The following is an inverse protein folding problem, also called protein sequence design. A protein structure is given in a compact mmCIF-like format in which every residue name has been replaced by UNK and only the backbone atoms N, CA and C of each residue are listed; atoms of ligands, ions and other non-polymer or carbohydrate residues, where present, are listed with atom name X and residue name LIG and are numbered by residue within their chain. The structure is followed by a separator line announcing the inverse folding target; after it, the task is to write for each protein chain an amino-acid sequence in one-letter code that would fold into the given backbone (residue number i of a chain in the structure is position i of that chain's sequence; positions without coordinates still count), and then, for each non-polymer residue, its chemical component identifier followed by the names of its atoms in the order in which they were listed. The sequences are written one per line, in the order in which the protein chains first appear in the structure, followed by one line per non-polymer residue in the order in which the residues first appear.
data_IF_312532417493
#
_entry.id   IF_312532417493
#
_cell.length_a   1.000
_cell.length_b   1.000
_cell.length_c   1.000
_cell.angle_alpha   90.00
_cell.angle_beta   90.00
_cell.angle_gamma   90.00
#
_symmetry.space_group_name_H-M   'P 1'
#
loop_
_entity.id
_entity.type
_entity.pdbx_description
1 polymer ?
#
# COMPACT_ATOMS: atom_id res chain seq x y z
N UNK A 1 -39.96 55.03 58.18
CA UNK A 1 -39.99 53.97 57.25
C UNK A 1 -39.08 53.50 55.76
N UNK A 2 -38.32 53.25 55.82
CA UNK A 2 -37.67 52.77 54.15
C UNK A 2 -37.75 53.25 52.92
N UNK A 3 -36.56 53.33 52.11
CA UNK A 3 -35.53 52.82 52.05
C UNK A 3 -34.62 53.42 50.96
N UNK A 4 -33.52 53.72 51.08
CA UNK A 4 -32.29 53.61 49.56
C UNK A 4 -32.09 52.91 48.60
N UNK A 5 -32.40 53.22 47.77
CA UNK A 5 -31.78 52.27 46.09
C UNK A 5 -31.33 53.03 45.15
N UNK A 6 -30.27 52.78 45.15
CA UNK A 6 -29.02 52.76 44.42
C UNK A 6 -28.94 51.92 43.15
N UNK A 7 -27.69 52.44 42.00
CA UNK A 7 -27.51 51.60 41.17
C UNK A 7 -27.98 50.89 39.91
N UNK A 8 -27.77 50.58 38.91
CA UNK A 8 -26.63 50.32 38.64
C UNK A 8 -26.04 50.51 37.15
N UNK A 9 -24.86 50.96 36.26
CA UNK A 9 -24.81 50.79 34.96
C UNK A 9 -24.29 49.56 34.75
N UNK A 10 -24.47 48.97 33.39
CA UNK A 10 -23.69 47.79 32.83
C UNK A 10 -22.71 47.94 32.19
N UNK A 11 -21.84 47.72 32.39
CA UNK A 11 -19.86 47.42 31.93
C UNK A 11 -20.06 46.53 31.03
N UNK A 12 -19.97 46.62 29.63
CA UNK A 12 -19.55 45.84 28.29
C UNK A 12 -18.57 45.43 28.36
N UNK A 13 -17.46 43.75 29.00
CA UNK A 13 -16.55 43.02 28.57
C UNK A 13 -16.71 42.69 26.84
N UNK A 14 -15.72 43.37 26.56
CA UNK A 14 -15.66 42.60 24.90
C UNK A 14 -14.15 41.44 25.46
N UNK A 15 -15.20 40.02 25.28
CA UNK A 15 -14.15 38.90 25.54
C UNK A 15 -13.47 38.97 24.25
N UNK A 16 -12.01 38.72 24.09
CA UNK A 16 -11.11 38.80 23.17
C UNK A 16 -10.41 37.62 23.47
N UNK A 17 -11.30 36.60 22.18
CA UNK A 17 -11.17 35.11 22.08
C UNK A 17 -9.77 34.78 20.98
N UNK A 18 -8.42 34.85 21.95
CA UNK A 18 -7.39 34.30 21.22
C UNK A 18 -7.26 32.70 21.10
N UNK A 19 -7.55 32.41 19.83
CA UNK A 19 -7.68 31.32 18.89
C UNK A 19 -6.19 30.49 19.25
N UNK A 20 -5.53 29.86 20.14
CA UNK A 20 -4.42 29.69 20.55
C UNK A 20 -4.17 28.58 19.28
N UNK A 21 -2.95 28.63 18.40
CA UNK A 21 -2.42 27.94 17.69
C UNK A 21 -1.43 27.16 18.42
N UNK A 22 -2.45 25.95 18.43
CA UNK A 22 -1.98 24.69 18.88
C UNK A 22 -0.86 24.08 18.49
N UNK A 23 0.29 24.48 19.35
CA UNK A 23 1.66 23.96 18.32
C UNK A 23 2.02 22.61 18.93
N UNK A 24 1.96 21.61 17.77
CA UNK A 24 2.30 20.43 17.70
C UNK A 24 3.57 20.14 18.85
N UNK A 25 3.28 19.26 20.17
CA UNK A 25 4.69 19.07 20.52
C UNK A 25 5.69 18.53 19.68
N UNK A 26 6.94 18.99 20.17
CA UNK A 26 8.21 18.47 19.42
C UNK A 26 8.62 16.80 19.79
N UNK A 27 9.09 16.14 18.31
CA UNK A 27 8.42 14.45 17.96
C UNK A 27 9.60 14.26 18.75
N UNK A 28 9.25 13.09 19.49
CA UNK A 28 10.06 12.24 20.59
C UNK A 28 11.47 11.64 19.58
N UNK A 29 12.30 12.05 20.32
CA UNK A 29 13.61 11.72 19.78
C UNK A 29 13.65 10.32 19.13
N UNK A 30 13.98 10.32 17.60
CA UNK A 30 14.17 9.37 16.65
C UNK A 30 12.47 9.35 15.86
N UNK A 31 11.84 10.00 16.02
CA UNK A 31 10.79 10.24 15.12
C UNK A 31 11.04 11.43 14.10
N UNK A 32 10.54 10.78 12.72
CA UNK A 32 10.69 12.32 11.80
C UNK A 32 9.39 12.90 11.46
N UNK A 33 9.64 14.43 11.43
CA UNK A 33 9.10 15.29 10.89
C UNK A 33 9.53 15.20 9.56
N UNK A 34 8.57 15.78 8.45
CA UNK A 34 8.13 16.15 7.02
C UNK A 34 10.03 16.19 6.53
N UNK A 35 10.79 17.61 7.30
CA UNK A 35 11.92 18.06 6.87
C UNK A 35 12.69 17.06 7.86
N UNK A 36 12.91 16.71 8.57
CA UNK A 36 13.94 15.23 8.84
C UNK A 36 13.57 13.87 8.11
N UNK A 37 12.82 13.60 7.24
CA UNK A 37 12.57 12.62 6.48
C UNK A 37 13.11 13.24 4.84
N UNK A 38 13.36 14.20 5.01
CA UNK A 38 13.84 14.63 3.48
C UNK A 38 15.43 14.64 3.50
N UNK A 39 15.96 14.86 4.96
CA UNK A 39 17.41 14.59 5.25
C UNK A 39 17.43 13.48 5.43
N UNK A 40 16.98 12.46 6.26
CA UNK A 40 16.95 11.11 6.06
C UNK A 40 17.27 10.55 4.81
N UNK A 41 16.28 10.83 3.66
CA UNK A 41 16.36 9.86 2.17
C UNK A 41 17.78 10.91 1.64
N UNK A 42 18.28 12.05 2.12
CA UNK A 42 19.56 12.69 1.38
C UNK A 42 20.70 12.03 1.70
N UNK A 43 20.83 12.01 2.80
CA UNK A 43 21.67 11.23 3.78
C UNK A 43 21.51 9.51 3.32
N UNK A 44 20.56 8.98 2.98
CA UNK A 44 20.63 7.68 2.44
C UNK A 44 21.29 7.64 1.16
N UNK A 45 21.95 8.92 0.49
CA UNK A 45 22.50 9.40 -1.04
C UNK A 45 20.98 9.26 -1.95
N UNK A 46 19.49 9.50 -1.57
CA UNK A 46 18.61 9.82 -2.76
C UNK A 46 18.74 11.40 -3.23
N UNK A 47 18.73 11.60 -3.95
CA UNK A 47 17.92 12.84 -4.36
C UNK A 47 16.79 13.04 -4.24
N UNK A 48 15.49 13.63 -3.43
CA UNK A 48 14.30 13.86 -2.89
C UNK A 48 14.25 14.99 -3.72
N UNK A 49 12.91 15.07 -4.40
CA UNK A 49 12.20 16.08 -4.68
C UNK A 49 10.96 16.50 -4.22
N UNK A 50 10.79 17.51 -3.32
CA UNK A 50 9.56 17.83 -2.12
C UNK A 50 8.37 18.18 -3.39
N UNK A 51 6.86 17.36 -2.94
CA UNK A 51 5.87 17.65 -3.91
C UNK A 51 4.89 17.88 -2.44
N UNK A 52 4.58 19.15 -2.53
CA UNK A 52 3.32 19.47 -1.17
C UNK A 52 4.00 18.60 0.21
N UNK A 53 3.78 17.63 0.70
CA UNK A 53 3.96 16.99 1.91
C UNK A 53 4.51 15.40 1.41
N UNK A 54 4.95 15.40 0.44
CA UNK A 54 5.41 14.23 -0.22
C UNK A 54 6.98 14.18 -0.57
N UNK A 55 7.95 13.71 -0.45
CA UNK A 55 9.14 13.45 -1.09
C UNK A 55 9.25 12.18 -2.48
N UNK A 56 9.05 12.46 -3.58
CA UNK A 56 9.20 12.14 -4.22
C UNK A 56 11.12 11.66 -5.07
N UNK A 57 11.54 10.34 -5.45
CA UNK A 57 12.97 10.07 -5.90
C UNK A 57 13.40 9.11 -6.99
N UNK A 58 13.76 8.66 -7.56
CA UNK A 58 14.48 7.23 -7.93
C UNK A 58 15.53 6.49 -6.96
N UNK A 59 15.11 5.12 -6.77
CA UNK A 59 15.84 4.27 -5.86
C UNK A 59 16.37 3.11 -7.16
N UNK A 60 18.00 3.29 -7.10
CA UNK A 60 18.37 1.95 -7.76
C UNK A 60 18.82 1.30 -6.62
N UNK A 61 18.41 -0.68 -7.52
CA UNK A 61 18.96 -1.21 -6.64
C UNK A 61 19.62 -2.54 -6.93
N UNK A 62 20.29 -3.77 -7.27
CA UNK A 62 19.73 -5.00 -7.70
C UNK A 62 18.63 -5.87 -6.70
N UNK A 63 18.04 -6.59 -7.67
CA UNK A 63 17.13 -7.64 -6.76
C UNK A 63 17.73 -8.88 -7.48
N UNK A 64 17.80 -9.83 -6.91
CA UNK A 64 18.40 -11.35 -7.59
C UNK A 64 19.06 -10.80 -8.87
N UNK A 65 20.08 -9.93 -8.69
CA UNK A 65 21.37 -9.65 -9.71
C UNK A 65 21.20 -9.31 -10.57
N UNK A 66 20.10 -8.70 -10.82
CA UNK A 66 19.30 -7.36 -12.07
C UNK A 66 19.42 -6.27 -11.05
N UNK A 67 19.37 -5.62 -12.06
CA UNK A 67 19.26 -4.21 -11.69
C UNK A 67 18.42 -2.96 -11.80
N UNK A 68 17.40 -2.71 -11.07
CA UNK A 68 16.33 -1.84 -10.77
C UNK A 68 16.72 -0.56 -10.81
N UNK A 69 15.72 0.14 -11.55
CA UNK A 69 15.33 1.69 -11.66
C UNK A 69 13.88 2.11 -10.86
N UNK A 70 13.88 2.21 -9.64
CA UNK A 70 12.62 2.83 -9.01
C UNK A 70 11.96 4.11 -9.16
N UNK A 71 10.90 4.50 -9.44
CA UNK A 71 10.53 5.78 -9.25
C UNK A 71 9.35 5.29 -7.66
N UNK A 72 10.45 5.80 -6.49
CA UNK A 72 9.33 6.10 -5.22
C UNK A 72 9.21 7.14 -4.85
N UNK A 73 8.50 7.52 -3.39
CA UNK A 73 8.14 8.18 -2.76
C UNK A 73 7.37 7.88 -1.68
N UNK A 74 7.73 9.37 -0.31
CA UNK A 74 8.07 8.46 0.69
C UNK A 74 7.26 10.11 1.48
N UNK A 75 5.82 9.43 2.42
CA UNK A 75 5.10 10.88 3.03
C UNK A 75 4.98 9.86 4.57
N UNK A 76 4.90 11.38 5.37
CA UNK A 76 4.26 11.16 6.89
C UNK A 76 2.86 10.54 6.39
N UNK A 77 2.50 9.79 7.59
CA UNK A 77 0.95 9.84 8.02
C UNK A 77 0.68 11.13 8.75
N UNK A 78 -0.58 11.79 8.63
CA UNK A 78 -1.37 12.93 8.83
C UNK A 78 -1.12 13.43 10.71
N UNK A 79 -1.27 12.37 11.12
CA UNK A 79 -0.32 12.62 12.41
C UNK A 79 0.97 12.10 12.60
N UNK A 80 1.83 11.95 12.18
CA UNK A 80 3.01 11.42 12.01
C UNK A 80 3.34 10.22 12.66
N UNK A 81 3.14 9.26 12.89
CA UNK A 81 3.14 7.94 13.63
C UNK A 81 3.83 6.89 12.37
N UNK A 82 3.56 7.23 11.24
CA UNK A 82 4.11 6.35 10.57
C UNK A 82 4.38 6.65 8.70
N UNK A 83 5.20 6.29 8.52
CA UNK A 83 5.36 6.55 6.85
C UNK A 83 5.37 5.86 6.32
N UNK A 84 4.72 5.90 4.87
CA UNK A 84 4.14 5.75 3.86
C UNK A 84 5.39 5.59 3.07
N UNK A 85 6.08 4.69 1.93
CA UNK A 85 6.90 4.49 1.06
C UNK A 85 5.89 3.80 -0.18
N UNK A 86 5.90 4.40 -1.47
CA UNK A 86 5.71 4.24 -2.07
C UNK A 86 6.16 3.72 -3.57
N UNK A 87 5.68 2.34 -4.26
CA UNK A 87 6.49 2.50 -5.66
C UNK A 87 5.48 2.95 -6.84
N UNK A 88 6.02 3.42 -7.33
CA UNK A 88 5.30 4.04 -8.56
C UNK A 88 5.01 2.60 -9.75
N UNK A 89 4.19 1.90 -9.72
CA UNK A 89 4.52 1.18 -11.06
C UNK A 89 3.33 1.56 -12.26
N UNK A 90 2.90 0.71 -12.93
CA UNK A 90 2.20 0.76 -14.24
C UNK A 90 1.44 1.50 -14.49
N UNK A 91 0.89 2.34 -15.85
CA UNK A 91 -0.32 3.33 -15.93
C UNK A 91 -1.21 1.91 -16.17
N UNK A 92 -2.64 2.23 -15.57
CA UNK A 92 -3.66 1.28 -15.81
C UNK A 92 -3.98 1.80 -17.35
N UNK A 93 -4.61 0.97 -18.01
CA UNK A 93 -5.24 1.12 -19.53
C UNK A 93 -6.65 1.79 -19.27
N UNK A 94 -6.65 2.78 -20.08
CA UNK A 94 -7.96 3.98 -19.94
C UNK A 94 -9.01 2.91 -20.43
N UNK A 95 -9.29 1.68 -21.10
CA UNK A 95 -10.20 1.06 -21.17
C UNK A 95 -10.02 -0.16 -20.53
N UNK A 96 -11.68 -0.26 -19.49
CA UNK A 96 -11.75 -1.39 -18.72
C UNK A 96 -11.76 -2.53 -19.41
N UNK A 97 -12.35 -2.91 -20.71
CA UNK A 97 -12.21 -4.28 -21.52
C UNK A 97 -10.45 -4.54 -21.52
N UNK A 98 -9.09 -3.79 -21.09
CA UNK A 98 -8.00 -3.58 -21.26
C UNK A 98 -7.37 -4.56 -19.67
N UNK A 99 -8.53 -4.43 -18.95
CA UNK A 99 -7.82 -4.25 -17.07
C UNK A 99 -8.88 -6.19 -16.67
N UNK A 100 -7.93 -6.93 -16.95
CA UNK A 100 -8.64 -8.52 -17.04
C UNK A 100 -9.05 -8.32 -14.99
N UNK A 101 -10.56 -8.55 -15.25
CA UNK A 101 -10.74 -9.24 -13.59
C UNK A 101 -9.86 -10.14 -12.77
N UNK A 102 -9.30 -10.90 -13.17
CA UNK A 102 -8.62 -11.97 -12.40
C UNK A 102 -7.29 -10.95 -12.43
N UNK A 103 -6.69 -10.08 -12.97
CA UNK A 103 -5.45 -9.80 -12.48
C UNK A 103 -5.92 -8.96 -11.37
N UNK A 104 -6.92 -8.10 -11.25
CA UNK A 104 -6.96 -7.16 -10.31
C UNK A 104 -7.40 -8.23 -9.00
N UNK A 105 -7.94 -9.26 -8.78
CA UNK A 105 -8.09 -10.37 -7.74
C UNK A 105 -7.10 -10.96 -7.67
N UNK A 106 -5.74 -11.13 -8.48
CA UNK A 106 -4.75 -11.42 -7.81
C UNK A 106 -3.50 -10.32 -7.28
N UNK A 107 -3.99 -9.52 -7.66
CA UNK A 107 -3.26 -8.18 -7.16
C UNK A 107 -4.00 -8.10 -5.30
N UNK A 108 -5.58 -8.22 -5.52
CA UNK A 108 -5.82 -8.11 -3.51
C UNK A 108 -5.24 -9.40 -2.94
N UNK A 109 -4.98 -10.60 -4.04
CA UNK A 109 -5.01 -11.70 -3.48
C UNK A 109 -3.21 -11.55 -2.56
N UNK A 110 -2.63 -10.92 -3.49
CA UNK A 110 -1.22 -10.73 -3.32
C UNK A 110 -1.11 -9.76 -2.23
N UNK A 111 -2.23 -9.16 -1.72
CA UNK A 111 -1.75 -7.46 -0.82
C UNK A 111 -1.92 -8.88 0.69
N UNK A 112 -2.92 -10.11 0.69
CA UNK A 112 -3.26 -10.61 2.01
C UNK A 112 -1.67 -11.54 1.93
N UNK A 113 -1.23 -11.97 1.16
CA UNK A 113 0.06 -12.37 1.00
C UNK A 113 1.37 -12.00 1.51
N UNK A 114 1.29 -10.68 0.58
CA UNK A 114 2.82 -9.59 1.22
C UNK A 114 2.76 -9.44 2.98
N UNK A 115 1.44 -9.16 3.24
CA UNK A 115 1.41 -8.68 4.91
C UNK A 115 2.93 -7.48 5.01
N UNK A 116 2.95 -7.44 6.68
CA UNK A 116 3.90 -6.41 7.25
C UNK A 116 3.88 -5.24 6.65
N UNK A 117 2.51 -4.58 6.23
CA UNK A 117 2.30 -3.66 5.91
C UNK A 117 2.70 -2.85 4.24
N UNK A 118 2.22 -4.25 3.53
CA UNK A 118 2.42 -4.01 2.52
C UNK A 118 1.06 -4.05 1.29
N UNK A 119 0.85 -3.27 0.48
CA UNK A 119 -0.29 -3.61 -0.94
C UNK A 119 -0.33 -2.61 -1.48
N UNK A 120 -1.07 -3.43 -2.51
CA UNK A 120 -1.00 -2.85 -3.61
C UNK A 120 -2.67 -1.73 -3.86
N UNK A 121 -2.37 -0.42 -3.99
CA UNK A 121 -3.18 0.44 -4.19
C UNK A 121 -3.06 0.78 -5.47
N UNK A 122 -4.83 1.79 -6.14
CA UNK A 122 -4.77 2.55 -7.02
C UNK A 122 -5.11 4.17 -7.11
N UNK A 123 -4.02 4.64 -7.31
CA UNK A 123 -4.18 6.31 -7.87
C UNK A 123 -4.88 6.71 -8.73
N UNK A 124 -6.11 7.15 -8.51
CA UNK A 124 -7.34 7.21 -9.89
C UNK A 124 -7.03 8.62 -10.70
N UNK A 125 -5.90 9.72 -9.85
CA UNK A 125 -5.59 10.89 -10.56
C UNK A 125 -4.75 10.68 -11.39
N UNK A 126 -3.75 9.38 -11.14
CA UNK A 126 -2.71 9.32 -11.82
C UNK A 126 -2.70 8.09 -12.65
N UNK A 127 -3.97 7.57 -12.85
CA UNK A 127 -3.89 6.26 -13.46
C UNK A 127 -2.99 5.08 -13.00
N UNK A 128 -2.57 5.22 -12.04
CA UNK A 128 -1.67 3.74 -11.76
C UNK A 128 -1.51 3.23 -10.73
N UNK A 129 -1.51 1.91 -10.43
CA UNK A 129 -1.18 1.52 -9.51
C UNK A 129 0.37 1.83 -8.60
N UNK A 130 0.21 1.79 -7.54
CA UNK A 130 1.69 1.50 -6.74
C UNK A 130 1.53 0.25 -5.71
N UNK A 131 2.91 -0.05 -5.37
CA UNK A 131 2.43 -1.05 -4.25
C UNK A 131 3.34 0.00 -2.92
N UNK A 132 2.83 -0.37 -1.83
CA UNK A 132 2.99 0.62 -0.59
C UNK A 132 3.57 -0.34 -0.02
N UNK A 133 4.82 0.51 1.70
CA UNK A 133 4.51 0.14 2.72
C UNK A 133 4.03 0.84 3.85
N UNK A 134 4.01 0.77 4.88
CA UNK A 134 3.81 1.77 6.24
C UNK A 134 4.70 1.13 7.00
N UNK A 135 5.43 1.98 7.71
CA UNK A 135 6.64 1.70 8.53
C UNK A 135 6.28 2.65 10.05
N UNK A 136 6.47 2.23 11.06
CA UNK A 136 6.30 2.81 12.10
C UNK A 136 7.68 3.94 11.82
N UNK A 137 6.78 5.65 12.15
CA UNK A 137 7.97 6.07 12.45
C UNK A 137 8.95 6.72 13.66
N UNK A 138 8.21 5.74 15.27
CA UNK A 138 9.38 5.63 15.95
C UNK A 138 10.60 5.70 15.54
N UNK A 139 11.34 6.08 16.45
CA UNK A 139 12.82 5.23 16.62
C UNK A 139 13.74 5.52 14.88
N UNK A 140 12.61 5.67 14.12
CA UNK A 140 13.44 5.78 12.64
C UNK A 140 14.99 6.11 12.51
N UNK A 141 15.58 5.86 11.50
CA UNK A 141 17.12 5.95 11.58
C UNK A 141 17.03 5.70 9.79
N UNK A 142 18.25 6.23 9.08
CA UNK A 142 18.86 5.97 7.57
C UNK A 142 18.78 4.31 7.73
N UNK A 143 19.32 3.36 8.39
CA UNK A 143 19.26 2.34 8.18
C UNK A 143 17.94 1.68 8.03
N UNK A 144 16.68 2.07 8.88
CA UNK A 144 15.64 1.15 9.25
C UNK A 144 14.67 2.15 7.56
N UNK A 145 15.23 2.97 7.15
CA UNK A 145 14.54 3.42 6.20
C UNK A 145 14.92 2.64 5.22
N UNK A 146 16.12 2.92 4.89
CA UNK A 146 17.10 2.02 3.54
C UNK A 146 16.51 0.61 3.83
N UNK A 147 16.18 -0.27 4.62
CA UNK A 147 16.00 -1.94 4.53
C UNK A 147 14.79 -1.77 3.85
N UNK A 148 14.00 -0.68 4.49
CA UNK A 148 12.26 -0.21 4.02
C UNK A 148 11.84 -0.31 2.53
N UNK A 149 12.94 0.41 2.34
CA UNK A 149 13.09 0.74 0.64
C UNK A 149 13.47 -0.20 -0.48
N UNK A 150 14.37 -1.00 0.41
CA UNK A 150 15.02 -2.63 -0.19
C UNK A 150 14.04 -3.46 -0.11
N UNK A 151 13.25 -3.84 0.80
CA UNK A 151 12.18 -4.58 1.37
C UNK A 151 10.97 -4.22 0.40
N UNK A 152 10.37 -2.97 -0.12
CA UNK A 152 9.63 -2.63 -1.12
C UNK A 152 10.20 -2.77 -2.65
N UNK A 153 11.23 -2.59 -3.02
CA UNK A 153 11.25 -2.86 -3.75
C UNK A 153 11.64 -4.54 -4.18
N UNK A 154 12.07 -5.20 -3.41
CA UNK A 154 12.36 -6.87 -3.48
C UNK A 154 10.79 -7.02 -4.23
N UNK A 155 9.76 -6.44 -3.41
CA UNK A 155 8.34 -6.94 -3.39
C UNK A 155 7.93 -6.32 -4.34
N UNK A 156 7.99 -5.50 -5.41
CA UNK A 156 7.93 -5.04 -6.52
C UNK A 156 8.65 -5.60 -7.69
N UNK A 157 9.95 -6.35 -7.56
CA UNK A 157 10.29 -7.42 -8.47
C UNK A 157 9.80 -8.72 -8.44
N UNK A 158 9.43 -8.97 -6.96
CA UNK A 158 8.71 -10.50 -6.83
C UNK A 158 7.71 -10.20 -7.32
N UNK A 159 6.82 -9.31 -6.76
CA UNK A 159 5.14 -9.48 -7.85
C UNK A 159 5.15 -8.87 -9.22
N UNK A 160 6.03 -8.24 -10.03
CA UNK A 160 6.40 -8.19 -11.34
C UNK A 160 5.25 -8.96 -12.46
N UNK A 161 4.97 -10.39 -12.32
CA UNK A 161 4.32 -11.12 -13.00
C UNK A 161 2.99 -10.78 -12.49
N UNK A 162 2.56 -10.35 -11.57
CA UNK A 162 1.22 -9.77 -11.23
C UNK A 162 0.39 -8.58 -11.49
N UNK A 163 1.60 -7.57 -11.12
CA UNK A 163 1.04 -5.98 -11.18
C UNK A 163 1.41 -5.41 -12.72
N UNK A 164 2.37 -5.91 -13.50
CA UNK A 164 2.78 -5.02 -14.59
C UNK A 164 1.80 -5.46 -15.81
N UNK A 165 0.94 -4.13 -16.17
CA UNK A 165 0.19 -4.56 -17.31
C UNK A 165 0.73 -5.30 -18.96
N UNK A 166 1.61 -4.92 -18.54
CA UNK A 166 2.55 -5.79 -19.96
C UNK A 166 2.13 -7.24 -19.84
N UNK A 167 2.27 -8.09 -18.65
CA UNK A 167 1.58 -9.11 -18.52
C UNK A 167 -0.05 -9.43 -18.34
N UNK A 168 -0.83 -8.92 -18.90
CA UNK A 168 -2.64 -8.98 -18.97
C UNK A 168 -2.91 -9.19 -19.98
N UNK A 169 -1.90 -8.56 -20.88
CA UNK A 169 -3.15 -9.14 -21.87
C UNK A 169 -3.16 -10.55 -22.54
N UNK A 170 -4.47 -10.96 -23.09
CA UNK A 170 -4.60 -12.14 -23.04
C UNK A 170 -3.58 -12.96 -24.03
N UNK A 171 -3.18 -13.98 -23.77
CA UNK A 171 -2.50 -14.83 -24.41
C UNK A 171 -3.51 -15.58 -25.07
N UNK A 172 -3.01 -14.92 -26.29
CA UNK A 172 -4.28 -15.47 -27.41
C UNK A 172 -5.06 -16.86 -27.63
N UNK A 173 -6.14 -17.27 -26.86
CA UNK A 173 -7.00 -18.71 -26.33
C UNK A 173 -6.45 -19.27 -27.93
N UNK A 174 -5.93 -20.19 -27.89
CA UNK A 174 -5.85 -21.59 -29.82
C UNK A 174 -6.99 -21.73 -29.02
N UNK A 175 -8.01 -21.40 -30.75
CA UNK A 175 -9.42 -21.69 -31.25
C UNK A 175 -9.93 -22.61 -30.34
N UNK A 176 -11.05 -22.83 -29.42
CA UNK A 176 -11.58 -23.90 -28.90
C UNK A 176 -12.07 -24.59 -29.62
N UNK A 177 -12.10 -25.49 -30.03
CA UNK A 177 -12.60 -26.29 -31.23
C UNK A 177 -14.47 -26.08 -31.30
N UNK A 178 -15.23 -25.51 -32.24
CA UNK A 178 -16.55 -25.42 -31.86
C UNK A 178 -17.15 -26.59 -31.69
N UNK A 179 -17.40 -26.77 -30.75
CA UNK A 179 -18.34 -28.64 -30.51
C UNK A 179 -19.61 -27.80 -31.29
N UNK A 180 -20.32 -28.83 -32.51
CA UNK A 180 -21.07 -28.88 -33.17
C UNK A 180 -22.48 -28.30 -31.99
N UNK A 181 -23.42 -27.88 -32.23
CA UNK A 181 -25.02 -28.19 -31.56
C UNK A 181 -25.46 -29.12 -31.47
N UNK A 182 -25.40 -29.98 -30.45
CA UNK A 182 -26.00 -31.27 -30.52
C UNK A 182 -27.52 -30.75 -30.06
N UNK A 183 -28.57 -31.29 -30.53
CA UNK A 183 -29.60 -31.02 -29.94
C UNK A 183 -29.89 -32.54 -29.59
N UNK A 184 -30.61 -31.97 -27.82
CA UNK A 184 -31.34 -33.21 -26.68
C UNK A 184 -31.29 -33.08 -25.64
N UNK A 185 -31.49 -32.08 -24.55
CA UNK A 185 -32.17 -33.25 -23.68
C UNK A 185 -31.28 -33.12 -21.91
N UNK A 186 -31.36 -32.44 -21.11
CA UNK A 186 -31.32 -32.99 -19.87
C UNK A 186 -30.16 -32.66 -18.94
N UNK A 187 -29.97 -32.05 -18.31
CA UNK A 187 -29.24 -31.76 -17.07
C UNK A 187 -29.30 -32.89 -16.33
N UNK A 188 -27.93 -33.28 -15.64
CA UNK A 188 -27.61 -33.89 -14.39
C UNK A 188 -26.51 -33.27 -13.68
N UNK A 189 -27.17 -32.48 -12.40
CA UNK A 189 -26.60 -32.17 -11.61
C UNK A 189 -25.68 -33.34 -10.97
N UNK A 190 -24.56 -33.27 -10.61
CA UNK A 190 -23.51 -34.56 -9.26
C UNK A 190 -22.99 -33.32 -8.37
N UNK A 191 -23.15 -33.28 -7.28
CA UNK A 191 -22.54 -32.94 -6.03
C UNK A 191 -22.97 -34.39 -5.51
N UNK A 192 -21.83 -35.75 -5.43
CA UNK A 192 -21.46 -36.18 -4.67
C UNK A 192 -20.43 -37.79 -5.27
N UNK A 193 -19.04 -37.37 -4.73
CA UNK A 193 -18.37 -38.73 -4.42
C UNK A 193 -17.77 -39.23 -5.18
N UNK A 194 -16.77 -39.29 -5.58
CA UNK A 194 -15.54 -40.61 -5.77
C UNK A 194 -13.82 -39.46 -5.37
N UNK A 195 -13.30 -40.06 -4.52
CA UNK A 195 -11.98 -39.82 -3.88
C UNK A 195 -11.53 -41.39 -4.58
N UNK A 196 -10.44 -41.32 -5.68
CA UNK A 196 -9.74 -42.12 -5.72
C UNK A 196 -8.34 -41.55 -5.43
N UNK A 197 -7.49 -42.29 -4.50
CA UNK A 197 -6.16 -41.66 -4.06
C UNK A 197 -5.56 -42.64 -4.64
N UNK A 198 -4.12 -42.66 -5.60
CA UNK A 198 -3.15 -42.95 -5.30
C UNK A 198 -1.72 -41.70 -5.63
N UNK A 199 -1.29 -41.77 -4.28
CA UNK A 199 0.12 -41.43 -4.69
C UNK A 199 0.67 -41.36 -2.72
N UNK A 200 0.88 -42.55 -2.66
CA UNK A 200 1.76 -42.90 -1.21
C UNK A 200 3.42 -42.20 -1.16
N UNK A 201 3.34 -41.91 0.27
CA UNK A 201 4.59 -41.96 0.89
C UNK A 201 4.22 -41.48 2.45
N UNK A 202 4.80 -42.36 3.32
CA UNK A 202 5.05 -42.54 4.62
C UNK A 202 5.08 -41.89 5.22
N UNK A 203 4.60 -41.65 6.78
CA UNK A 203 5.18 -40.83 7.78
C UNK A 203 4.53 -41.82 8.74
N UNK A 204 5.54 -42.44 9.16
CA UNK A 204 4.66 -43.16 10.52
C UNK A 204 5.48 -42.68 11.98
N UNK A 205 3.45 -42.58 12.94
CA UNK A 205 3.88 -42.47 14.12
C UNK A 205 4.69 -42.87 15.06
N UNK A 206 5.55 -42.48 15.87
CA UNK A 206 5.97 -43.10 16.96
C UNK A 206 5.65 -41.69 18.49
N UNK A 207 4.65 -42.43 19.41
CA UNK A 207 4.38 -41.45 20.41
C UNK A 207 3.57 -43.31 21.33
N UNK A 208 4.82 -43.74 21.89
CA UNK A 208 4.79 -43.93 23.64
C UNK A 208 3.81 -44.57 23.98
N UNK A 209 3.78 -45.47 24.66
CA UNK A 209 3.70 -45.83 25.82
C UNK A 209 4.80 -46.08 26.55
#
# INVERSE_FOLDING_TARGET
MKSIAAMLLPLVLLSSSVVGQEASPPPPTGTLNEESLGQVLTAIGLKPVKTDKRYDFAFKTSVRGEEWKFSMSAVLSRNSESIWVMAWLDEVPSQSSQVPQLALLKLLAANDRMGNGKFFAYIPNNKRFVLQRVVKNQQMSTKLLMEALQDLAISVADEYPTWSVANWAPKSSTPQPKIARGKGDSVPNPTAGNRTSEAASKFEDRRVQ
#
